data_IF_981308582948
#
_entry.id   IF_981308582948
#
_cell.length_a   1.000
_cell.length_b   1.000
_cell.length_c   1.000
_cell.angle_alpha   90.00
_cell.angle_beta   90.00
_cell.angle_gamma   90.00
#
_symmetry.space_group_name_H-M   'P 1'
#
loop_
_entity.id
_entity.type
_entity.pdbx_description
1 polymer ?
#
# COMPACT_ATOMS: atom_id res chain seq x y z
N UNK A 1 -26.44 25.13 -79.04
CA UNK A 1 -26.76 23.50 -77.92
C UNK A 1 -26.06 22.84 -78.12
N UNK A 2 -24.65 22.61 -77.83
CA UNK A 2 -23.46 21.74 -77.48
C UNK A 2 -22.39 21.96 -76.98
N UNK A 3 -22.53 21.91 -75.74
CA UNK A 3 -21.25 22.77 -75.02
C UNK A 3 -21.80 22.91 -73.42
N UNK A 4 -22.36 21.83 -72.98
CA UNK A 4 -23.10 21.46 -71.28
C UNK A 4 -23.16 20.35 -71.22
N UNK A 5 -21.94 19.20 -71.51
CA UNK A 5 -21.94 18.07 -71.08
C UNK A 5 -20.35 17.81 -70.56
N UNK A 6 -19.84 18.66 -70.20
CA UNK A 6 -17.84 17.83 -69.62
C UNK A 6 -18.28 19.00 -68.55
N UNK A 7 -19.06 19.26 -67.91
CA UNK A 7 -18.97 20.01 -66.54
C UNK A 7 -19.32 19.13 -65.25
N UNK A 8 -20.02 18.16 -65.64
CA UNK A 8 -20.26 17.47 -64.50
C UNK A 8 -19.73 15.88 -63.86
N UNK A 9 -18.51 15.91 -64.45
CA UNK A 9 -17.64 14.78 -64.43
C UNK A 9 -16.43 14.75 -63.81
N UNK A 10 -15.71 15.96 -62.93
CA UNK A 10 -14.73 16.13 -62.26
C UNK A 10 -15.07 16.30 -60.92
N UNK A 11 -16.18 16.18 -60.36
CA UNK A 11 -16.10 16.21 -58.82
C UNK A 11 -16.58 15.28 -57.90
N UNK A 12 -16.29 14.08 -58.21
CA UNK A 12 -16.17 12.77 -57.22
C UNK A 12 -14.99 12.25 -57.30
N UNK A 13 -14.22 12.18 -57.02
CA UNK A 13 -12.84 11.98 -55.82
C UNK A 13 -12.01 12.48 -55.36
N UNK A 14 -12.70 12.78 -53.88
CA UNK A 14 -12.19 13.07 -52.86
C UNK A 14 -12.02 12.40 -52.07
N UNK A 15 -11.04 10.89 -51.08
CA UNK A 15 -11.23 10.61 -50.53
C UNK A 15 -11.08 11.03 -49.34
N UNK A 16 -11.92 10.87 -48.60
CA UNK A 16 -12.69 11.72 -46.71
C UNK A 16 -12.06 10.34 -46.03
N UNK A 17 -10.07 11.10 -45.96
CA UNK A 17 -9.52 10.38 -45.27
C UNK A 17 -9.59 10.80 -43.95
N UNK A 18 -10.82 10.00 -43.00
CA UNK A 18 -11.15 10.15 -41.84
C UNK A 18 -9.85 10.01 -41.00
N UNK A 19 -9.51 10.70 -40.17
CA UNK A 19 -8.09 10.67 -40.00
C UNK A 19 -9.29 10.54 -38.01
N UNK A 20 -9.04 9.04 -38.03
CA UNK A 20 -9.79 8.22 -36.34
C UNK A 20 -9.15 8.90 -35.72
N UNK A 21 -8.75 9.52 -35.05
CA UNK A 21 -8.13 9.58 -33.67
C UNK A 21 -8.61 9.33 -32.95
N UNK A 22 -7.70 7.87 -32.82
CA UNK A 22 -8.25 7.17 -31.57
C UNK A 22 -7.54 7.89 -30.59
N UNK A 23 -7.59 8.41 -29.23
CA UNK A 23 -7.08 9.11 -28.53
C UNK A 23 -7.49 7.40 -27.24
N UNK A 24 -6.53 6.67 -27.31
CA UNK A 24 -6.18 5.45 -26.43
C UNK A 24 -5.91 6.59 -25.14
N UNK A 25 -6.88 6.65 -24.52
CA UNK A 25 -6.51 7.22 -22.90
C UNK A 25 -6.01 5.99 -21.66
N UNK A 26 -5.71 4.85 -22.35
CA UNK A 26 -5.92 3.56 -21.83
C UNK A 26 -4.21 3.29 -21.36
N UNK A 27 -3.40 4.17 -22.22
CA UNK A 27 -2.14 3.89 -22.32
C UNK A 27 -1.15 4.12 -20.91
N UNK A 28 -1.24 5.37 -20.08
CA UNK A 28 -0.61 5.71 -19.08
C UNK A 28 -1.03 4.83 -17.97
N UNK A 29 -2.19 4.20 -17.46
CA UNK A 29 -2.04 3.10 -16.18
C UNK A 29 -1.22 1.95 -16.65
N UNK A 30 -1.25 1.35 -17.44
CA UNK A 30 -0.27 -0.17 -18.19
C UNK A 30 1.08 0.04 -17.60
N UNK A 31 1.35 1.65 -18.64
CA UNK A 31 3.06 2.12 -18.03
C UNK A 31 3.62 2.24 -16.99
N UNK A 32 2.36 3.05 -15.87
CA UNK A 32 2.62 3.15 -14.56
C UNK A 32 3.03 1.89 -13.74
N UNK A 33 2.41 0.71 -14.00
CA UNK A 33 2.64 -0.52 -13.21
C UNK A 33 3.73 -2.12 -14.38
N UNK A 34 3.99 -1.17 -14.95
CA UNK A 34 5.01 -1.96 -16.30
C UNK A 34 6.04 -2.42 -15.23
N UNK A 35 6.69 -4.13 -16.04
CA UNK A 35 6.96 -4.80 -14.79
C UNK A 35 7.24 -4.74 -13.11
N UNK A 36 5.47 -4.91 -13.43
CA UNK A 36 5.44 -4.77 -11.49
C UNK A 36 5.88 -5.87 -10.60
N UNK A 37 5.59 -6.58 -10.86
CA UNK A 37 6.18 -7.56 -9.61
C UNK A 37 7.92 -7.77 -9.31
N UNK A 38 8.79 -7.48 -10.63
CA UNK A 38 9.97 -7.33 -10.70
C UNK A 38 10.66 -6.25 -10.55
N UNK A 39 9.92 -5.24 -10.46
CA UNK A 39 10.42 -3.88 -9.76
C UNK A 39 9.67 -3.72 -7.48
N UNK A 40 9.05 -4.83 -7.74
CA UNK A 40 8.85 -5.06 -6.58
C UNK A 40 9.78 -5.99 -5.90
N UNK A 41 10.17 -6.93 -6.39
CA UNK A 41 10.90 -7.97 -5.92
C UNK A 41 12.39 -7.07 -5.34
N UNK A 42 12.67 -6.58 -6.51
CA UNK A 42 13.59 -5.87 -6.70
C UNK A 42 13.85 -4.49 -5.50
N UNK A 43 12.45 -4.06 -5.35
CA UNK A 43 12.31 -3.46 -3.84
C UNK A 43 12.93 -4.40 -2.58
N UNK A 44 12.06 -5.49 -2.49
CA UNK A 44 12.26 -6.44 -0.95
C UNK A 44 13.93 -6.62 -0.82
N UNK A 45 14.43 -6.55 -2.09
CA UNK A 45 16.32 -7.11 -2.33
C UNK A 45 16.84 -5.55 -1.52
N UNK A 46 16.51 -4.39 -1.53
CA UNK A 46 16.69 -3.14 -0.97
C UNK A 46 16.86 -3.44 0.52
N UNK A 47 15.51 -3.54 0.47
CA UNK A 47 15.03 -3.51 2.01
C UNK A 47 15.84 -4.15 3.36
N UNK A 48 15.88 -5.40 2.28
CA UNK A 48 16.76 -6.43 3.02
C UNK A 48 18.19 -6.42 3.34
N UNK A 49 18.75 -5.70 2.57
CA UNK A 49 19.91 -4.61 2.68
C UNK A 49 20.32 -3.75 3.19
N UNK A 50 19.39 -2.79 3.62
CA UNK A 50 19.40 -1.67 4.23
C UNK A 50 19.43 -2.16 5.81
N UNK A 51 20.52 -1.82 6.69
CA UNK A 51 21.07 -2.15 7.78
C UNK A 51 20.09 -0.78 8.79
N UNK A 52 19.57 0.16 8.56
CA UNK A 52 18.70 1.11 9.00
C UNK A 52 17.54 0.78 9.39
N UNK A 53 16.81 -0.53 8.59
CA UNK A 53 15.42 -0.76 8.80
C UNK A 53 15.53 -2.03 9.76
N UNK A 54 14.52 -1.81 10.98
CA UNK A 54 14.76 -3.42 11.53
C UNK A 54 14.09 -4.39 11.08
N UNK A 55 14.73 -5.89 10.78
CA UNK A 55 14.15 -6.77 10.08
C UNK A 55 13.22 -7.77 11.06
N UNK A 56 12.07 -8.16 11.14
CA UNK A 56 11.38 -8.96 12.00
C UNK A 56 10.71 -10.19 10.93
N UNK A 57 11.17 -11.36 11.37
CA UNK A 57 10.61 -12.49 10.52
C UNK A 57 8.70 -12.41 10.89
N UNK A 58 8.14 -12.38 10.04
CA UNK A 58 6.74 -12.98 10.26
C UNK A 58 6.21 -14.07 11.00
N UNK A 59 5.17 -13.97 11.81
CA UNK A 59 4.83 -15.13 12.60
C UNK A 59 4.08 -15.73 12.41
N UNK A 60 3.91 -16.04 10.63
CA UNK A 60 3.42 -17.35 10.28
C UNK A 60 4.46 -18.37 9.53
N UNK A 61 6.08 -17.77 9.66
CA UNK A 61 6.92 -18.57 9.55
C UNK A 61 7.72 -19.31 10.60
N UNK A 62 8.53 -20.25 9.88
CA UNK A 62 9.22 -21.09 11.23
C UNK A 62 9.75 -20.08 11.97
N UNK A 63 10.33 -19.80 12.96
CA UNK A 63 10.98 -18.85 13.66
C UNK A 63 12.33 -19.89 13.90
N UNK A 64 12.53 -21.13 14.09
CA UNK A 64 13.81 -22.01 14.18
C UNK A 64 14.72 -21.76 13.19
N UNK A 65 14.08 -21.28 12.06
CA UNK A 65 14.99 -21.88 10.97
C UNK A 65 15.36 -20.15 10.10
N UNK A 66 16.37 -20.21 9.28
CA UNK A 66 16.81 -19.26 8.44
C UNK A 66 15.48 -18.69 7.17
N UNK A 67 15.27 -17.67 6.78
CA UNK A 67 14.48 -17.03 5.89
C UNK A 67 14.90 -16.30 4.71
N UNK A 68 13.95 -16.25 3.42
CA UNK A 68 14.38 -15.50 2.81
C UNK A 68 13.98 -14.13 2.75
N UNK A 69 14.34 -13.10 2.34
CA UNK A 69 13.80 -11.51 2.24
C UNK A 69 12.01 -11.56 2.04
N UNK A 70 11.39 -12.41 1.76
CA UNK A 70 10.01 -12.40 1.70
C UNK A 70 9.56 -12.74 2.83
N UNK A 71 10.41 -13.53 3.98
CA UNK A 71 9.47 -13.91 5.06
C UNK A 71 9.76 -13.01 6.33
N UNK A 72 10.15 -11.55 6.02
CA UNK A 72 10.42 -10.33 7.25
C UNK A 72 9.20 -9.13 6.47
N UNK A 73 8.88 -8.40 7.13
CA UNK A 73 8.84 -7.04 7.34
C UNK A 73 10.17 -6.71 7.85
N UNK A 74 9.80 -5.31 7.15
CA UNK A 74 11.31 -4.06 7.63
C UNK A 74 10.60 -3.22 8.05
N UNK A 75 11.24 -2.38 9.11
CA UNK A 75 10.59 -1.38 10.15
C UNK A 75 11.45 -0.20 10.21
N UNK A 76 10.92 1.02 10.01
CA UNK A 76 11.54 2.12 10.11
C UNK A 76 10.62 2.39 11.35
N UNK A 77 11.10 2.71 12.53
CA UNK A 77 10.76 3.46 13.50
C UNK A 77 10.52 4.84 13.75
N UNK A 78 9.40 5.73 13.66
CA UNK A 78 9.37 7.17 13.17
C UNK A 78 9.16 7.76 14.82
N UNK A 79 8.05 6.94 15.67
CA UNK A 79 8.45 7.17 17.61
C UNK A 79 8.46 6.44 18.29
N UNK A 80 8.60 6.32 19.40
CA UNK A 80 8.70 5.08 20.08
C UNK A 80 7.74 5.65 21.32
N UNK A 81 6.76 4.15 21.49
CA UNK A 81 6.34 4.20 22.80
C UNK A 81 6.55 4.11 23.89
N UNK A 82 5.68 4.45 24.87
CA UNK A 82 6.19 4.35 26.38
C UNK A 82 5.62 2.59 27.11
N UNK A 83 4.62 2.18 25.97
CA UNK A 83 3.91 1.00 26.18
C UNK A 83 5.39 -0.36 26.23
N UNK A 84 4.87 -1.25 27.28
CA UNK A 84 5.72 -2.41 27.73
C UNK A 84 5.34 -3.35 26.87
N UNK A 85 4.06 -3.66 26.30
CA UNK A 85 3.45 -4.73 26.20
C UNK A 85 2.40 -5.08 24.94
N UNK A 86 2.98 -5.85 23.95
CA UNK A 86 2.47 -5.74 22.57
C UNK A 86 0.94 -6.24 22.36
N UNK A 87 0.20 -5.78 21.56
CA UNK A 87 -0.95 -6.67 21.14
C UNK A 87 -0.93 -8.11 20.62
N UNK A 88 -1.33 -9.45 21.13
CA UNK A 88 -1.30 -10.48 21.36
C UNK A 88 -2.33 -10.70 19.29
N UNK A 89 -2.71 -11.73 19.40
CA UNK A 89 -3.35 -11.95 17.47
C UNK A 89 -5.06 -11.88 18.16
N UNK A 90 -5.13 -12.15 18.89
CA UNK A 90 -6.83 -12.35 19.36
C UNK A 90 -6.99 -10.62 19.83
N UNK A 91 -6.30 -9.72 20.04
CA UNK A 91 -6.80 -8.82 20.57
C UNK A 91 -7.22 -7.56 19.65
N UNK A 92 -8.13 -6.72 20.38
CA UNK A 92 -8.27 -5.91 19.25
C UNK A 92 -7.87 -4.69 19.68
N UNK A 93 -7.33 -3.77 18.66
CA UNK A 93 -6.07 -2.41 18.04
C UNK A 93 -6.97 -1.28 17.87
N UNK A 94 -6.65 -0.33 18.54
CA UNK A 94 -6.78 0.96 18.09
C UNK A 94 -5.42 1.64 17.68
N UNK A 95 -5.76 1.94 15.57
CA UNK A 95 -4.75 2.51 15.28
C UNK A 95 -4.77 3.36 14.32
N UNK A 96 -4.39 4.45 13.99
CA UNK A 96 -3.94 4.90 12.88
C UNK A 96 -3.49 4.89 11.79
N UNK A 97 -3.63 4.47 10.38
CA UNK A 97 -2.81 3.80 9.29
C UNK A 97 -3.10 4.95 8.28
N UNK A 98 -1.31 4.44 7.20
CA UNK A 98 -1.63 5.22 6.13
C UNK A 98 -0.88 4.10 5.13
N UNK A 99 -1.46 3.67 4.27
CA UNK A 99 -1.08 2.30 3.27
C UNK A 99 -0.48 3.02 1.94
N UNK A 100 0.42 2.39 1.38
CA UNK A 100 0.73 3.11 0.23
C UNK A 100 1.85 2.01 -0.49
N UNK A 101 1.41 2.15 -1.84
CA UNK A 101 2.61 0.63 -2.69
C UNK A 101 3.80 2.04 -2.72
N UNK A 102 4.67 0.95 -3.76
CA UNK A 102 6.10 1.67 -3.92
C UNK A 102 5.99 2.80 -4.82
N UNK A 103 7.23 3.74 -4.44
CA UNK A 103 6.89 5.16 -5.42
C UNK A 103 6.90 4.79 -6.77
N UNK A 104 6.25 5.58 -8.01
CA UNK A 104 6.12 5.13 -9.03
C UNK A 104 6.18 6.65 -9.48
N UNK A 105 5.96 7.23 -11.04
CA UNK A 105 6.61 7.71 -11.45
C UNK A 105 5.76 9.32 -11.10
N UNK A 106 4.47 8.75 -12.04
CA UNK A 106 3.15 9.60 -10.85
C UNK A 106 3.07 9.76 -9.69
N UNK A 107 3.21 8.73 -8.91
CA UNK A 107 3.40 8.91 -7.14
C UNK A 107 4.73 8.84 -6.89
N UNK A 108 5.44 9.76 -6.92
CA UNK A 108 7.06 9.66 -5.97
C UNK A 108 6.65 9.17 -4.53
N UNK A 109 5.63 9.43 -3.74
CA UNK A 109 5.81 9.16 -2.30
C UNK A 109 5.08 7.86 -2.50
N UNK A 110 4.62 7.22 -3.27
CA UNK A 110 3.71 5.68 -3.57
C UNK A 110 2.27 5.89 -3.56
N UNK A 111 1.64 5.63 -4.17
CA UNK A 111 0.24 5.37 -4.75
C UNK A 111 -0.56 5.55 -3.08
N UNK A 112 -1.07 6.44 -2.57
CA UNK A 112 -2.01 5.98 -0.98
C UNK A 112 -3.46 5.28 -1.36
N UNK A 113 -3.54 3.60 -0.82
CA UNK A 113 -4.95 2.86 -1.83
C UNK A 113 -5.97 2.90 -0.35
N UNK A 114 -5.30 3.51 0.86
CA UNK A 114 -5.48 3.05 1.82
C UNK A 114 -5.52 3.74 3.05
N UNK A 115 -6.48 4.62 3.73
CA UNK A 115 -5.83 5.26 5.03
C UNK A 115 -6.94 5.64 6.08
N UNK A 116 -6.98 6.19 7.20
CA UNK A 116 -7.46 6.05 8.51
C UNK A 116 -7.71 7.80 8.48
N UNK A 117 -6.40 8.98 8.28
CA UNK A 117 -6.50 9.99 8.34
C UNK A 117 -5.71 10.94 7.51
N UNK A 118 -6.18 12.26 6.75
CA UNK A 118 -5.94 13.18 6.11
C UNK A 118 -4.33 13.79 6.60
N UNK A 119 -3.57 14.42 5.70
CA UNK A 119 -3.01 15.43 5.77
C UNK A 119 -1.44 14.73 7.16
N UNK A 120 -0.87 15.64 7.17
CA UNK A 120 0.30 15.20 8.00
C UNK A 120 -0.14 14.42 9.17
N UNK A 121 0.46 13.17 9.79
CA UNK A 121 -0.22 12.37 10.89
C UNK A 121 0.23 13.54 12.65
N UNK A 122 -1.24 13.10 13.31
CA UNK A 122 -1.33 13.62 14.71
C UNK A 122 -1.76 13.11 15.43
N UNK A 123 -1.15 12.47 17.03
CA UNK A 123 -1.74 11.76 17.75
C UNK A 123 -3.27 11.98 18.21
N UNK A 124 -2.90 13.80 18.24
CA UNK A 124 -4.40 14.49 19.20
C UNK A 124 -5.45 14.56 17.80
N UNK A 125 -5.43 14.93 16.20
CA UNK A 125 -6.20 14.61 15.33
C UNK A 125 -6.08 13.33 14.38
N UNK A 126 -5.43 12.35 14.48
CA UNK A 126 -5.82 11.83 13.60
C UNK A 126 -6.51 10.21 13.74
N UNK A 127 -7.89 9.98 13.15
CA UNK A 127 -8.79 9.00 13.47
C UNK A 127 -8.30 7.70 13.38
N UNK A 128 -8.83 7.13 14.48
CA UNK A 128 -8.68 5.77 14.83
C UNK A 128 -9.27 4.67 14.82
N UNK A 129 -8.90 3.81 13.68
CA UNK A 129 -9.65 2.27 13.13
C UNK A 129 -9.61 1.53 14.07
N UNK A 130 -10.60 1.04 14.40
CA UNK A 130 -10.11 -0.89 15.35
C UNK A 130 -10.23 -1.70 14.57
N UNK A 131 -9.47 -2.66 14.73
CA UNK A 131 -9.15 -3.52 13.85
C UNK A 131 -9.30 -5.09 15.12
N UNK A 132 -9.45 -6.04 14.87
CA UNK A 132 -8.52 -7.55 15.21
C UNK A 132 -7.66 -7.48 14.26
N UNK A 133 -6.09 -7.44 15.60
CA UNK A 133 -4.98 -7.97 14.66
C UNK A 133 -4.74 -9.35 14.41
N UNK A 134 -4.88 -10.18 14.41
CA UNK A 134 -5.25 -11.35 13.60
C UNK A 134 -5.99 -11.50 12.18
N UNK A 135 -7.08 -10.29 12.16
CA UNK A 135 -7.94 -10.16 10.73
C UNK A 135 -7.04 -9.24 9.55
N UNK A 136 -5.81 -9.06 9.90
CA UNK A 136 -5.34 -8.17 8.57
C UNK A 136 -4.25 -9.07 7.91
N UNK A 137 -3.69 -8.76 6.92
CA UNK A 137 -2.37 -9.43 5.96
C UNK A 137 -0.98 -9.42 7.25
N UNK A 138 -0.65 -10.69 7.13
CA UNK A 138 0.05 -11.17 7.75
C UNK A 138 1.02 -10.59 8.13
N UNK A 139 1.74 -9.81 7.25
CA UNK A 139 2.82 -8.22 7.42
C UNK A 139 2.87 -7.06 8.44
N UNK A 140 1.24 -7.09 8.59
CA UNK A 140 0.53 -5.78 9.27
C UNK A 140 0.35 -6.12 10.58
N UNK A 141 -0.59 -7.70 11.02
CA UNK A 141 -0.05 -8.33 12.12
C UNK A 141 1.03 -8.80 12.70
N UNK A 142 1.69 -9.23 11.80
CA UNK A 142 3.56 -8.90 12.49
C UNK A 142 3.71 -7.81 13.43
N UNK A 143 3.84 -6.53 12.41
CA UNK A 143 4.20 -5.70 12.96
C UNK A 143 2.91 -5.18 14.17
N UNK A 144 1.99 -5.09 14.33
CA UNK A 144 1.24 -5.15 15.48
C UNK A 144 1.38 -5.88 16.75
N UNK A 145 1.54 -7.37 16.85
CA UNK A 145 2.82 -8.31 17.29
C UNK A 145 3.42 -7.84 18.14
N UNK A 146 4.02 -6.76 17.68
CA UNK A 146 5.97 -6.34 18.19
C UNK A 146 5.67 -4.70 18.22
N UNK A 147 4.94 -4.12 17.99
CA UNK A 147 4.69 -2.76 18.51
C UNK A 147 4.38 -2.79 20.36
N UNK A 148 4.82 -2.01 20.91
CA UNK A 148 4.02 -0.89 21.63
C UNK A 148 3.11 0.20 21.49
N UNK A 149 1.99 0.20 22.91
CA UNK A 149 1.23 1.77 23.12
C UNK A 149 1.64 3.01 22.64
N UNK A 150 1.86 3.74 21.64
CA UNK A 150 2.54 5.05 21.49
C UNK A 150 3.28 4.75 20.19
N UNK A 151 3.66 3.60 19.56
CA UNK A 151 4.74 3.17 18.82
C UNK A 151 4.23 3.69 17.78
N UNK A 152 5.01 4.50 16.25
CA UNK A 152 5.07 4.59 15.26
C UNK A 152 5.61 4.44 14.40
N UNK A 153 5.21 3.22 13.36
CA UNK A 153 6.55 2.26 12.89
C UNK A 153 5.81 3.08 11.32
N UNK A 154 6.53 2.78 10.35
CA UNK A 154 6.96 2.43 8.93
C UNK A 154 7.32 1.33 8.72
N UNK A 155 6.09 0.37 8.09
CA UNK A 155 6.49 -1.21 8.05
C UNK A 155 6.13 -1.52 6.30
N UNK A 156 7.36 -2.26 6.29
CA UNK A 156 7.25 -2.80 4.58
C UNK A 156 6.82 -3.60 4.39
N UNK A 157 6.44 -4.10 3.86
CA UNK A 157 6.12 -5.63 4.04
C UNK A 157 5.48 -5.97 2.11
N UNK A 158 6.75 -7.48 1.95
CA UNK A 158 6.75 -7.79 0.74
C UNK A 158 5.28 -8.68 0.26
N UNK A 159 5.10 -8.72 -1.17
CA UNK A 159 4.00 -8.52 -1.02
C UNK A 159 3.05 -10.26 -0.81
N UNK A 160 4.23 -11.16 -0.47
CA UNK A 160 4.05 -12.36 -0.09
C UNK A 160 3.54 -12.31 1.25
N UNK A 161 3.60 -11.13 1.92
CA UNK A 161 2.79 -11.16 3.44
C UNK A 161 1.50 -10.14 3.65
N UNK A 162 1.61 -9.41 2.25
CA UNK A 162 0.37 -8.87 1.83
C UNK A 162 -0.70 -9.69 0.78
N UNK A 163 -1.19 -9.33 -0.34
CA UNK A 163 -2.08 -9.67 -0.92
C UNK A 163 -1.65 -10.89 -2.20
N UNK A 164 -0.24 -11.26 -2.02
CA UNK A 164 0.21 -12.16 -2.79
C UNK A 164 -0.03 -11.51 -4.20
N UNK A 165 -0.20 -12.29 -5.10
CA UNK A 165 -0.29 -12.41 -6.62
C UNK A 165 -1.81 -11.90 -6.96
N UNK A 166 -2.77 -11.61 -6.08
CA UNK A 166 -3.65 -10.69 -6.03
C UNK A 166 -4.04 -9.72 -6.05
N UNK A 167 -4.47 -8.88 -7.04
CA UNK A 167 -5.54 -7.31 -7.57
C UNK A 167 -6.48 -7.29 -6.02
N UNK A 168 -6.69 -6.28 -5.79
CA UNK A 168 -7.34 -5.52 -5.29
C UNK A 168 -7.65 -4.09 -5.93
N UNK A 169 -9.29 -3.61 -5.72
CA UNK A 169 -9.82 -2.43 -6.31
C UNK A 169 -8.35 -1.52 -6.66
N UNK A 170 -7.67 -0.84 -5.67
CA UNK A 170 -6.55 -0.04 -5.97
C UNK A 170 -5.32 -0.22 -5.67
N UNK A 171 -5.40 -1.88 -6.00
CA UNK A 171 -3.54 -2.07 -5.27
C UNK A 171 -3.45 -3.49 -6.43
N UNK A 172 -2.70 -3.45 -7.41
CA UNK A 172 -2.16 -4.91 -8.57
C UNK A 172 -1.52 -5.89 -7.62
N UNK A 173 -1.62 -6.73 -8.51
CA UNK A 173 -1.09 -8.06 -7.98
C UNK A 173 0.04 -7.87 -7.72
N UNK A 174 1.11 -8.59 -7.07
CA UNK A 174 2.19 -8.38 -6.65
C UNK A 174 2.81 -6.63 -5.97
N UNK A 175 1.95 -6.37 -5.32
CA UNK A 175 2.27 -5.27 -4.68
C UNK A 175 2.99 -5.44 -3.70
N UNK A 176 3.74 -5.30 -3.49
CA UNK A 176 4.47 -4.32 -1.68
C UNK A 176 3.78 -3.33 -0.88
N UNK A 177 3.51 -3.20 0.01
CA UNK A 177 2.90 -2.51 0.87
C UNK A 177 3.64 -2.00 1.66
N UNK A 178 3.48 -0.58 1.84
CA UNK A 178 4.32 0.35 3.03
C UNK A 178 3.21 0.74 3.70
N UNK A 179 2.79 0.91 4.71
CA UNK A 179 2.15 1.35 6.05
C UNK A 179 3.23 2.13 7.02
N UNK A 180 2.70 3.57 7.09
CA UNK A 180 2.50 3.96 8.58
C UNK A 180 1.53 3.77 9.36
N UNK A 181 2.26 3.37 10.22
CA UNK A 181 1.24 2.80 11.92
C UNK A 181 1.28 3.14 13.08
N UNK A 182 0.49 3.97 13.45
CA UNK A 182 0.42 4.23 14.90
C UNK A 182 -0.20 3.52 15.88
N UNK A 183 0.08 3.07 16.93
CA UNK A 183 -0.67 1.52 17.77
C UNK A 183 -1.11 2.78 18.83
N UNK A 184 -2.34 3.50 19.17
CA UNK A 184 -2.72 3.89 20.56
C UNK A 184 -3.21 3.18 21.06
N UNK A 185 -3.75 2.03 21.18
CA UNK A 185 -3.95 0.66 22.46
C UNK A 185 -4.53 -0.22 21.60
N UNK A 186 -4.67 -1.47 22.82
CA UNK A 186 -5.22 -2.51 22.53
C UNK A 186 -6.30 -3.19 23.85
N UNK A 187 -6.56 -4.19 23.30
CA UNK A 187 -7.55 -4.61 24.62
C UNK A 187 -7.70 -6.19 24.32
N UNK A 188 -7.71 -7.13 25.25
CA UNK A 188 -8.14 -8.99 25.22
C UNK A 188 -9.38 -8.61 25.20
N UNK A 189 -9.63 -10.21 24.51
CA UNK A 189 -11.28 -10.35 24.59
C UNK A 189 -11.70 -10.58 25.83
N UNK A 190 -13.01 -9.79 26.21
CA UNK A 190 -13.91 -10.11 27.28
C UNK A 190 -13.31 -8.77 27.73
N UNK A 191 -12.32 -7.85 27.99
CA UNK A 191 -11.96 -6.53 28.56
C UNK A 191 -12.87 -5.45 28.25
N UNK A 192 -13.43 -4.74 28.92
CA UNK A 192 -14.02 -3.31 28.24
C UNK A 192 -13.25 -2.50 27.49
N UNK A 193 -13.50 -1.76 26.26
CA UNK A 193 -13.24 -1.36 25.31
C UNK A 193 -12.46 -0.51 26.44
N UNK A 194 -11.18 0.66 25.88
CA UNK A 194 -10.89 1.32 26.60
C UNK A 194 -11.43 2.64 25.86
N UNK A 195 -11.76 3.63 27.02
CA UNK A 195 -11.91 4.62 26.44
C UNK A 195 -11.08 5.34 25.99
N UNK A 196 -11.76 6.15 24.12
CA UNK A 196 -10.71 7.04 23.46
C UNK A 196 -9.94 7.91 24.00
N UNK A 197 -8.83 8.15 23.89
CA UNK A 197 -7.66 9.23 24.78
C UNK A 197 -6.89 9.46 23.59
N UNK A 198 -6.64 10.75 23.37
CA UNK A 198 -5.61 11.37 22.45
C UNK A 198 -3.76 11.11 23.42
N UNK A 199 -3.10 10.70 22.84
CA UNK A 199 -1.90 10.61 23.46
C UNK A 199 -1.82 12.11 24.03
N UNK A 200 -1.17 12.19 25.17
CA UNK A 200 -0.80 12.98 25.79
C UNK A 200 0.71 13.81 25.52
N UNK A 201 0.98 14.41 24.98
CA UNK A 201 2.29 14.52 24.84
C UNK A 201 3.12 15.35 26.01
#
# INVERSE_FOLDING_TARGET
MKELKYILLALILFPLMGMVSACSSDDSEEDEYANWQERNDAVVNQWSNNSALRKIKCYTKDQTTGGTSNDYIYVEVLEEGTGTESPLFTDSVWVAYRGRLIPTTSYPDGYVFDQSYSGDFSWQTADMTQFCTGALVSGFTTALMQMHRGDRWRVHIPYHLGYGSSSKTSIPGYSNLIFDIALLDFWHPGETRPEFKSREI
#
